data_IF_683114191096
#
_entry.id   IF_683114191096
#
_cell.length_a   1.000
_cell.length_b   1.000
_cell.length_c   1.000
_cell.angle_alpha   90.00
_cell.angle_beta   90.00
_cell.angle_gamma   90.00
#
_symmetry.space_group_name_H-M   'P 1'
#
loop_
_entity.id
_entity.type
_entity.pdbx_description
1 polymer ?
#
# COMPACT_ATOMS: atom_id res chain seq x y z
N UNK A 1 15.25 13.83 -11.56
CA UNK A 1 13.65 13.85 -11.85
C UNK A 1 13.82 12.52 -12.28
N UNK A 2 12.58 11.97 -11.48
CA UNK A 2 12.63 10.47 -11.74
C UNK A 2 11.85 10.58 -13.51
N UNK A 3 12.11 9.52 -13.98
CA UNK A 3 11.29 9.28 -15.22
C UNK A 3 9.84 9.06 -15.29
N UNK A 4 9.11 10.40 -16.04
CA UNK A 4 7.69 10.45 -15.88
C UNK A 4 6.90 8.70 -15.81
N UNK A 5 6.62 8.01 -14.88
CA UNK A 5 6.10 7.43 -15.12
C UNK A 5 4.49 7.00 -15.41
N UNK A 6 4.72 6.60 -16.53
CA UNK A 6 3.07 6.35 -17.19
C UNK A 6 2.23 5.22 -16.57
N UNK A 7 1.63 5.05 -16.44
CA UNK A 7 0.62 4.18 -15.96
C UNK A 7 -0.27 3.17 -17.43
N UNK A 8 0.22 2.32 -17.48
CA UNK A 8 -0.50 1.38 -18.56
C UNK A 8 -2.20 0.89 -18.25
N UNK A 9 -2.81 0.51 -19.46
CA UNK A 9 -3.91 0.14 -19.59
C UNK A 9 -4.41 -1.26 -18.91
N UNK A 10 -4.93 -1.24 -18.14
CA UNK A 10 -4.63 -2.91 -17.10
C UNK A 10 -3.81 -2.91 -16.02
N UNK A 11 -2.90 -1.82 -15.58
CA UNK A 11 -2.55 -1.91 -14.31
C UNK A 11 -3.47 -2.43 -13.30
N UNK A 12 -2.85 -2.78 -12.36
CA UNK A 12 -3.58 -2.95 -11.63
C UNK A 12 -3.33 -2.19 -9.93
N UNK A 13 -3.97 -2.10 -9.38
CA UNK A 13 -3.90 -1.80 -7.77
C UNK A 13 -4.76 -2.01 -6.91
N UNK A 14 -3.71 -2.89 -5.66
CA UNK A 14 -4.27 -3.19 -4.49
C UNK A 14 -3.82 -2.10 -3.40
N UNK A 15 -4.49 -2.18 -2.23
CA UNK A 15 -4.59 -1.29 -1.14
C UNK A 15 -4.60 -1.88 0.59
N UNK A 16 -4.36 -2.00 1.56
CA UNK A 16 -4.11 -2.01 2.80
C UNK A 16 -4.89 -3.51 2.75
N UNK A 17 -4.11 -4.42 2.40
CA UNK A 17 -4.40 -5.83 2.16
C UNK A 17 -4.23 -6.39 4.00
N UNK A 18 -3.22 -5.85 4.63
CA UNK A 18 -3.28 -6.55 6.26
C UNK A 18 -3.26 -7.83 6.46
N UNK A 19 -2.33 -8.99 5.50
CA UNK A 19 -2.84 -9.74 5.72
C UNK A 19 -1.72 -9.91 7.11
N UNK A 20 -3.08 -11.35 7.88
CA UNK A 20 -2.65 -11.93 9.08
C UNK A 20 -2.80 -13.77 8.44
N UNK A 21 -2.59 -14.89 9.74
CA UNK A 21 -3.16 -15.82 9.81
C UNK A 21 -4.51 -15.90 9.36
N UNK A 22 -5.31 -14.80 10.05
CA UNK A 22 -6.75 -15.13 9.52
C UNK A 22 -7.51 -14.61 8.53
N UNK A 23 -6.60 -13.88 7.83
CA UNK A 23 -6.94 -13.38 6.44
C UNK A 23 -5.69 -13.06 5.51
N UNK A 24 -5.69 -14.27 4.46
CA UNK A 24 -4.58 -14.96 3.84
C UNK A 24 -5.08 -14.67 2.34
N UNK A 25 -5.86 -13.68 1.61
CA UNK A 25 -6.82 -13.63 0.51
C UNK A 25 -5.67 -12.90 -0.47
N UNK A 26 -4.73 -12.19 0.42
CA UNK A 26 -3.33 -11.49 -0.23
C UNK A 26 -3.15 -12.46 -1.57
N UNK A 27 -2.35 -13.52 -0.62
CA UNK A 27 -1.49 -14.45 -0.90
C UNK A 27 -2.64 -15.20 -2.26
N UNK A 28 -3.93 -15.13 -1.94
CA UNK A 28 -4.80 -15.97 -3.52
C UNK A 28 -4.77 -14.75 -4.48
N UNK A 29 -4.85 -13.28 -4.28
CA UNK A 29 -4.62 -12.72 -5.37
C UNK A 29 -3.26 -12.51 -6.15
N UNK A 30 -2.47 -12.35 -5.37
CA UNK A 30 -0.74 -12.98 -6.07
C UNK A 30 -1.02 -14.15 -6.92
N UNK A 31 -1.39 -14.93 -6.26
CA UNK A 31 -1.72 -16.40 -7.46
C UNK A 31 -2.69 -15.99 -8.78
N UNK A 32 -3.50 -15.41 -8.64
CA UNK A 32 -3.82 -14.98 -9.60
C UNK A 32 -3.59 -14.30 -10.53
N UNK A 33 -3.17 -12.92 -10.36
CA UNK A 33 -2.38 -12.07 -10.88
C UNK A 33 -1.08 -12.77 -11.62
N UNK A 34 -0.01 -14.10 -11.01
CA UNK A 34 0.81 -15.07 -11.64
C UNK A 34 0.04 -15.63 -12.50
N UNK A 35 -0.90 -16.03 -12.71
CA UNK A 35 -1.67 -16.87 -14.06
C UNK A 35 -2.01 -16.00 -15.10
N UNK A 36 -2.09 -14.15 -14.69
CA UNK A 36 -2.53 -13.23 -15.66
C UNK A 36 -1.52 -12.20 -15.60
N UNK A 37 -0.10 -11.98 -15.45
CA UNK A 37 0.36 -10.59 -15.14
C UNK A 37 -0.05 -9.53 -15.76
N UNK A 38 -0.57 -8.61 -15.42
CA UNK A 38 -0.63 -7.06 -15.80
C UNK A 38 0.23 -6.51 -16.31
N UNK A 39 0.74 -5.43 -17.55
CA UNK A 39 1.40 -4.70 -17.48
C UNK A 39 2.32 -4.21 -16.34
N UNK A 40 1.38 -3.53 -15.12
CA UNK A 40 2.26 -3.03 -13.94
C UNK A 40 1.51 -3.42 -12.84
N UNK A 41 1.80 -3.79 -11.94
CA UNK A 41 1.23 -4.25 -10.06
C UNK A 41 1.72 -3.43 -9.22
N UNK A 42 0.43 -2.66 -8.71
CA UNK A 42 0.62 -1.05 -7.73
C UNK A 42 0.60 -1.86 -6.47
N UNK A 43 1.36 -1.98 -5.48
CA UNK A 43 1.11 -2.69 -3.85
C UNK A 43 1.37 -0.87 -3.32
N UNK A 44 -0.41 -0.69 -2.78
CA UNK A 44 -0.48 0.75 -2.25
C UNK A 44 0.28 0.41 -0.76
N UNK A 45 0.72 -0.19 -0.47
CA UNK A 45 1.34 -0.09 0.95
C UNK A 45 0.31 -0.60 2.23
N UNK A 46 0.97 -1.11 3.29
CA UNK A 46 -0.29 -2.39 4.33
C UNK A 46 -0.46 -3.56 3.95
N UNK A 47 0.22 -3.99 2.82
CA UNK A 47 -0.10 -4.96 2.44
C UNK A 47 0.06 -6.43 3.57
N UNK A 48 0.44 -6.15 4.94
CA UNK A 48 1.02 -7.47 5.93
C UNK A 48 0.42 -5.90 7.48
N UNK A 49 0.09 -6.96 8.41
CA UNK A 49 -0.37 -6.55 9.51
C UNK A 49 1.12 -5.36 10.30
N UNK A 50 1.88 -6.71 9.95
CA UNK A 50 3.71 -5.75 9.91
C UNK A 50 4.90 -6.59 9.32
N UNK A 51 5.26 -6.06 8.57
CA UNK A 51 6.29 -6.47 7.45
C UNK A 51 7.86 -5.33 7.53
N UNK A 52 8.66 -5.61 8.17
CA UNK A 52 9.85 -4.50 8.43
C UNK A 52 10.84 -5.05 8.12
N UNK A 53 11.28 -4.66 6.96
CA UNK A 53 12.71 -5.14 6.01
C UNK A 53 14.01 -5.92 7.04
N UNK A 54 14.64 -5.02 7.95
CA UNK A 54 15.15 -5.55 9.03
C UNK A 54 14.88 -5.87 10.25
N UNK A 55 13.25 -6.76 10.64
CA UNK A 55 13.39 -7.39 11.65
C UNK A 55 12.93 -8.75 10.86
N UNK A 56 13.96 -9.79 11.79
CA UNK A 56 13.54 -11.08 10.93
C UNK A 56 12.61 -11.89 10.60
N UNK A 57 11.77 -11.42 12.10
CA UNK A 57 10.72 -12.44 12.16
C UNK A 57 9.72 -11.87 11.34
N UNK A 58 9.46 -10.90 11.03
CA UNK A 58 8.34 -10.55 9.54
C UNK A 58 8.78 -11.27 8.57
N UNK A 59 10.30 -11.12 8.23
CA UNK A 59 10.56 -11.58 6.93
C UNK A 59 10.65 -12.73 7.04
N UNK A 60 10.27 -13.88 7.76
CA UNK A 60 10.38 -15.20 7.60
C UNK A 60 8.83 -15.26 7.67
N UNK A 61 7.82 -14.93 8.33
CA UNK A 61 6.72 -15.20 8.51
C UNK A 61 6.47 -14.99 6.82
N UNK A 62 6.80 -13.84 6.74
CA UNK A 62 6.43 -13.41 4.99
C UNK A 62 6.98 -13.92 4.27
N UNK A 63 7.98 -14.94 4.16
CA UNK A 63 9.07 -15.34 3.11
C UNK A 63 8.20 -15.68 1.64
N UNK A 64 7.34 -16.39 1.56
CA UNK A 64 6.81 -17.13 0.49
C UNK A 64 6.08 -15.98 -0.11
N UNK A 65 5.07 -14.79 0.25
CA UNK A 65 4.83 -13.45 -0.48
C UNK A 65 5.96 -13.10 -0.64
N UNK A 66 7.23 -12.54 -0.27
CA UNK A 66 7.93 -12.31 -0.33
C UNK A 66 8.87 -12.81 -1.78
N UNK A 67 8.67 -13.78 -1.40
CA UNK A 67 9.17 -14.51 -3.07
C UNK A 67 8.45 -14.84 -4.03
N UNK A 68 7.31 -14.70 -3.76
CA UNK A 68 6.30 -14.27 -5.08
C UNK A 68 5.79 -13.39 -5.61
N UNK A 69 5.84 -12.11 -4.61
CA UNK A 69 5.90 -10.70 -5.06
C UNK A 69 7.48 -10.13 -6.24
N UNK A 70 8.44 -11.16 -5.83
CA UNK A 70 9.93 -10.80 -6.47
C UNK A 70 9.84 -11.62 -7.92
N UNK A 71 9.25 -12.76 -7.39
CA UNK A 71 8.91 -13.75 -8.71
C UNK A 71 7.82 -12.75 -9.77
N UNK A 72 6.66 -12.23 -9.37
CA UNK A 72 6.17 -11.44 -10.65
C UNK A 72 6.95 -10.01 -10.84
N UNK A 73 7.89 -9.66 -9.85
CA UNK A 73 8.70 -8.21 -10.57
C UNK A 73 9.71 -9.29 -11.89
N UNK A 74 9.93 -10.08 -12.03
CA UNK A 74 10.48 -10.84 -13.34
C UNK A 74 9.28 -11.03 -14.64
N UNK A 75 8.22 -10.96 -14.30
CA UNK A 75 7.06 -10.62 -15.07
C UNK A 75 5.99 -9.87 -15.75
N UNK A 76 6.43 -9.00 -14.84
CA UNK A 76 5.60 -7.55 -14.62
C UNK A 76 6.28 -6.41 -14.37
N UNK A 77 6.20 -4.86 -14.44
CA UNK A 77 6.95 -4.06 -13.36
C UNK A 77 5.68 -4.05 -12.33
N UNK A 78 6.55 -4.36 -11.14
CA UNK A 78 5.97 -4.11 -9.71
C UNK A 78 6.23 -3.26 -9.04
N UNK A 79 5.59 -2.19 -8.33
CA UNK A 79 5.68 -1.03 -7.37
C UNK A 79 5.28 -1.16 -6.12
N UNK A 80 6.33 -1.69 -5.01
CA UNK A 80 5.19 -1.39 -4.04
C UNK A 80 5.67 0.02 -2.98
N UNK A 81 4.93 0.61 -2.57
CA UNK A 81 4.22 2.01 -2.12
C UNK A 81 4.97 1.31 -0.53
N UNK A 82 5.75 1.67 0.44
CA UNK A 82 5.74 1.45 1.77
C UNK A 82 4.60 2.10 2.31
N UNK A 83 4.06 1.12 3.37
CA UNK A 83 2.60 1.77 4.41
C UNK A 83 3.61 2.26 5.66
N UNK A 84 2.84 2.29 6.96
CA UNK A 84 3.02 2.37 8.16
C UNK A 84 3.15 0.98 8.77
N UNK A 85 2.18 -0.09 8.04
CA UNK A 85 2.98 -1.69 8.65
C UNK A 85 3.99 -2.35 7.79
N UNK A 86 4.17 -2.32 6.79
CA UNK A 86 5.04 -2.46 6.05
C UNK A 86 5.75 -1.46 4.99
N UNK A 87 7.56 -1.54 5.65
CA UNK A 87 8.34 -0.38 5.42
C UNK A 87 10.14 -0.84 5.56
N UNK A 88 10.96 -0.54 4.97
CA UNK A 88 11.90 -0.88 4.67
C UNK A 88 12.74 -2.53 3.91
N UNK A 89 11.56 -1.92 3.34
CA UNK A 89 11.30 -3.17 2.11
C UNK A 89 12.42 -3.10 0.98
N UNK A 90 13.06 -2.43 1.11
CA UNK A 90 13.87 -1.71 -0.63
C UNK A 90 14.89 -3.17 -0.22
N UNK A 91 15.40 -3.78 0.66
CA UNK A 91 16.31 -5.05 0.43
C UNK A 91 16.25 -6.03 0.29
N UNK A 92 14.71 -6.18 0.30
CA UNK A 92 13.32 -7.58 0.23
C UNK A 92 13.44 -7.73 -1.20
N UNK A 93 13.81 -6.83 -2.31
CA UNK A 93 13.53 -7.30 -3.62
C UNK A 93 14.82 -6.84 -4.49
N UNK A 94 14.88 -7.38 -5.17
CA UNK A 94 15.87 -6.89 -6.86
C UNK A 94 15.22 -6.86 -7.84
N UNK A 95 13.62 -6.92 -8.08
CA UNK A 95 12.99 -6.94 -9.43
C UNK A 95 11.78 -5.99 -9.25
N UNK A 96 11.52 -5.75 -7.88
CA UNK A 96 10.59 -4.94 -7.75
C UNK A 96 10.77 -3.52 -6.94
N UNK A 97 10.44 -2.38 -7.56
CA UNK A 97 10.34 -1.10 -6.96
C UNK A 97 9.65 -0.61 -6.09
N UNK A 98 10.24 -0.64 -4.92
CA UNK A 98 10.04 -0.05 -3.94
C UNK A 98 10.14 1.23 -3.68
N UNK A 99 8.91 2.29 -3.51
CA UNK A 99 9.01 3.81 -3.29
C UNK A 99 8.56 3.80 -1.85
N UNK A 100 9.29 4.06 -1.47
CA UNK A 100 9.76 4.73 0.58
C UNK A 100 8.97 5.75 0.47
N UNK A 101 8.67 5.89 2.13
CA UNK A 101 7.71 7.25 2.28
C UNK A 101 7.86 8.55 1.88
N UNK A 102 9.96 9.03 1.69
CA UNK A 102 10.05 9.85 1.82
C UNK A 102 9.84 9.76 0.16
N UNK A 103 10.06 9.06 -0.74
CA UNK A 103 10.04 9.64 -2.08
C UNK A 103 8.18 9.28 -2.89
N UNK A 104 7.05 9.30 -1.69
CA UNK A 104 5.91 9.49 -1.81
C UNK A 104 5.37 11.26 -1.74
N UNK A 105 5.05 11.45 -1.78
CA UNK A 105 4.21 11.13 -3.39
C UNK A 105 4.72 10.95 -4.89
N UNK A 106 4.70 9.72 -5.84
CA UNK A 106 5.10 9.47 -6.57
C UNK A 106 3.97 10.02 -7.68
N UNK A 107 4.64 11.07 -8.30
CA UNK A 107 4.06 11.63 -9.15
C UNK A 107 3.79 10.77 -10.91
N UNK A 108 3.04 10.65 -11.61
CA UNK A 108 2.63 9.96 -12.41
C UNK A 108 2.01 10.61 -13.72
N UNK A 109 1.59 9.53 -14.94
CA UNK A 109 0.48 10.10 -15.97
C UNK A 109 -0.26 9.01 -16.09
N UNK A 110 -1.67 9.36 -16.46
CA UNK A 110 -2.39 8.04 -16.43
C UNK A 110 -2.80 8.24 -18.00
N UNK A 111 -3.46 6.91 -18.25
CA UNK A 111 -3.55 6.76 -19.74
C UNK A 111 -4.56 7.78 -20.38
N UNK A 112 -5.36 8.64 -19.31
CA UNK A 112 -5.99 9.91 -20.38
C UNK A 112 -5.06 11.17 -20.33
N UNK A 113 -4.12 11.03 -19.73
CA UNK A 113 -2.80 12.01 -20.08
C UNK A 113 -3.15 13.39 -18.53
N UNK A 114 -3.85 12.63 -17.75
CA UNK A 114 -3.88 13.27 -16.55
C UNK A 114 -2.75 13.13 -15.66
N UNK A 115 -2.42 13.78 -14.74
CA UNK A 115 -1.36 14.23 -13.98
C UNK A 115 -1.91 13.61 -12.48
N UNK A 116 -1.30 12.36 -12.24
CA UNK A 116 -1.52 11.66 -10.83
C UNK A 116 -0.28 11.62 -9.99
N UNK A 117 -0.88 11.66 -8.68
CA UNK A 117 -0.07 11.29 -7.54
C UNK A 117 -0.49 10.21 -6.77
N UNK A 118 0.27 9.27 -6.83
CA UNK A 118 0.19 7.82 -5.85
C UNK A 118 1.17 8.20 -4.99
N UNK A 119 0.43 7.84 -3.69
CA UNK A 119 0.91 7.52 -2.55
C UNK A 119 0.03 6.51 -1.81
N UNK A 120 0.50 5.95 -0.15
CA UNK A 120 0.13 5.07 0.29
C UNK A 120 -1.28 5.95 1.60
N UNK A 121 -0.45 6.88 1.89
CA UNK A 121 -1.93 8.34 2.50
C UNK A 121 -1.23 8.83 4.03
N UNK A 122 -0.39 7.59 4.79
CA UNK A 122 0.17 8.22 6.10
C UNK A 122 0.68 9.61 5.93
N UNK A 123 1.64 9.86 4.68
CA UNK A 123 2.55 11.30 4.67
C UNK A 123 2.36 12.33 5.38
N UNK A 124 0.98 12.83 5.17
CA UNK A 124 0.84 13.69 5.41
C UNK A 124 -0.36 14.07 6.66
N UNK A 125 -0.26 12.92 7.87
CA UNK A 125 -0.44 12.68 9.15
C UNK A 125 -0.53 14.10 10.13
N UNK A 126 -0.75 13.14 11.64
CA UNK A 126 -0.27 15.11 12.16
C UNK A 126 1.05 15.00 12.58
N UNK A 127 1.66 15.96 13.31
CA UNK A 127 2.93 16.14 13.66
C UNK A 127 3.61 15.38 14.55
N UNK A 128 2.59 14.32 15.13
CA UNK A 128 2.87 13.33 16.33
C UNK A 128 3.03 12.06 15.78
N UNK A 129 2.23 12.00 14.36
CA UNK A 129 2.28 10.85 13.67
C UNK A 129 3.61 10.37 13.27
N UNK A 130 3.88 11.68 12.51
CA UNK A 130 5.02 12.38 11.39
C UNK A 130 6.48 12.07 12.47
N UNK A 131 6.53 12.65 13.27
CA UNK A 131 7.42 11.89 14.47
C UNK A 131 7.34 10.82 15.21
N UNK A 132 6.17 10.20 14.79
CA UNK A 132 6.49 8.51 15.61
C UNK A 132 6.74 7.65 14.27
N UNK A 133 6.72 8.17 13.04
CA UNK A 133 6.94 7.39 11.71
C UNK A 133 8.32 7.51 11.86
N UNK A 134 8.90 8.83 11.80
CA UNK A 134 10.61 8.94 11.72
C UNK A 134 11.28 8.21 12.78
N UNK A 135 11.08 7.73 14.37
CA UNK A 135 11.63 7.30 14.91
C UNK A 135 11.60 5.76 14.65
N UNK A 136 10.54 5.38 14.42
CA UNK A 136 10.55 3.79 13.88
C UNK A 136 10.93 3.31 13.08
N UNK A 137 10.99 4.07 11.79
CA UNK A 137 11.87 3.82 10.55
C UNK A 137 13.60 4.19 10.78
N UNK A 138 13.76 4.71 11.60
CA UNK A 138 14.93 4.76 12.16
C UNK A 138 16.16 3.50 12.24
N UNK A 139 17.09 3.33 11.67
CA UNK A 139 17.82 1.86 11.33
C UNK A 139 18.52 1.58 12.89
N UNK A 140 19.13 2.41 13.78
CA UNK A 140 19.64 2.44 14.61
C UNK A 140 18.51 1.53 15.85
N UNK A 141 17.31 2.09 15.46
CA UNK A 141 16.11 1.54 16.38
C UNK A 141 15.63 0.17 15.93
N UNK A 142 15.57 0.34 14.51
CA UNK A 142 15.27 -1.33 13.78
C UNK A 142 16.16 -2.09 14.41
N UNK A 143 17.18 -1.99 14.48
CA UNK A 143 18.41 -3.06 14.77
C UNK A 143 18.08 -3.37 16.30
N UNK A 144 17.96 -2.41 17.28
CA UNK A 144 18.19 -2.85 18.54
C UNK A 144 16.37 -3.41 18.94
N UNK A 145 15.49 -2.99 17.86
CA UNK A 145 14.06 -3.81 17.93
C UNK A 145 14.32 -5.51 17.75
N UNK A 146 14.91 -5.58 16.75
CA UNK A 146 15.26 -6.62 15.82
C UNK A 146 16.12 -7.91 16.85
N UNK A 147 16.94 -7.00 17.85
CA UNK A 147 18.23 -7.54 18.33
C UNK A 147 17.02 -8.38 19.89
N UNK A 148 15.92 -7.38 20.26
CA UNK A 148 15.07 -7.76 21.83
C UNK A 148 14.05 -8.67 20.81
N UNK A 149 13.72 -8.71 20.13
CA UNK A 149 13.13 -9.70 19.20
C UNK A 149 13.71 -11.18 19.35
N UNK A 150 14.35 -11.48 18.58
CA UNK A 150 15.35 -12.33 18.75
C UNK A 150 15.83 -13.16 19.56
N UNK A 151 15.88 -12.17 21.04
CA UNK A 151 16.38 -13.24 22.02
C UNK A 151 15.10 -13.15 22.90
N UNK A 152 13.63 -12.88 22.82
CA UNK A 152 12.50 -12.65 23.43
C UNK A 152 11.44 -13.46 22.38
N UNK A 153 11.65 -14.65 21.91
CA UNK A 153 10.53 -14.92 20.81
C UNK A 153 9.58 -14.26 20.22
N UNK A 154 9.63 -13.28 19.47
CA UNK A 154 9.40 -12.02 18.94
C UNK A 154 9.08 -11.59 19.29
N UNK A 155 8.68 -11.24 20.72
CA UNK A 155 7.84 -10.36 21.55
C UNK A 155 7.16 -9.39 21.15
N UNK A 156 8.04 -8.76 21.12
CA UNK A 156 7.49 -7.07 20.41
C UNK A 156 6.39 -7.32 18.74
N UNK A 157 7.35 -8.02 17.80
CA UNK A 157 6.74 -7.99 16.78
C UNK A 157 5.38 -9.14 16.99
N UNK A 158 4.96 -10.07 17.89
CA UNK A 158 3.78 -10.39 17.99
C UNK A 158 2.59 -9.73 18.78
N UNK A 159 3.42 -8.66 20.13
CA UNK A 159 2.73 -7.77 20.31
C UNK A 159 1.69 -6.73 19.86
N UNK A 160 2.69 -6.19 18.79
CA UNK A 160 2.30 -5.36 17.38
C UNK A 160 1.08 -5.72 16.85
N UNK A 161 1.62 -7.28 16.01
CA UNK A 161 0.89 -7.88 15.24
C UNK A 161 -0.68 -8.25 15.81
N UNK A 162 -1.09 -8.67 17.34
CA UNK A 162 -1.85 -8.99 18.07
C UNK A 162 -2.77 -7.70 18.29
N UNK A 163 -1.96 -6.52 18.69
CA UNK A 163 -2.63 -5.12 18.33
C UNK A 163 -3.30 -4.53 17.12
N UNK A 164 -2.69 -4.89 16.12
CA UNK A 164 -3.29 -4.48 14.83
C UNK A 164 -4.66 -5.71 14.58
N UNK A 165 -4.47 -6.72 15.19
CA UNK A 165 -5.16 -7.78 14.48
C UNK A 165 -6.68 -7.67 15.03
N UNK A 166 -6.67 -6.88 16.49
CA UNK A 166 -7.57 -6.36 17.04
C UNK A 166 -8.33 -4.84 16.69
N UNK A 167 -7.83 -4.54 15.40
CA UNK A 167 -8.35 -2.84 15.30
C UNK A 167 -9.52 -3.48 14.47
N UNK A 168 -10.56 -2.61 14.01
CA UNK A 168 -11.48 -2.43 13.20
C UNK A 168 -10.66 -1.64 11.90
N UNK A 169 -10.71 -2.66 11.20
CA UNK A 169 -9.62 -2.01 9.93
C UNK A 169 -11.09 -1.14 8.66
N UNK A 170 -11.89 -1.73 9.00
CA UNK A 170 -13.25 -1.13 8.09
C UNK A 170 -13.94 -0.15 8.72
N UNK A 171 -13.51 0.86 8.92
CA UNK A 171 -14.01 1.96 9.28
C UNK A 171 -14.43 3.21 8.33
N UNK A 172 -16.03 3.38 8.65
CA UNK A 172 -15.78 4.93 7.98
C UNK A 172 -15.78 5.79 8.93
N UNK A 173 -15.07 7.24 8.38
CA UNK A 173 -14.54 8.44 8.47
C UNK A 173 -15.65 9.23 8.26
N UNK A 174 -16.51 10.18 9.61
CA UNK A 174 -17.38 10.84 9.17
C UNK A 174 -16.26 11.86 8.14
N UNK A 175 -17.32 12.72 7.41
CA UNK A 175 -16.55 14.36 7.11
C UNK A 175 -15.22 14.09 6.10
N UNK A 176 -15.59 12.75 5.44
CA UNK A 176 -13.88 12.35 5.24
C UNK A 176 -13.17 13.46 4.31
N UNK A 177 -14.37 13.81 3.12
CA UNK A 177 -13.94 15.07 2.34
C UNK A 177 -13.25 16.39 2.80
N UNK A 178 -14.25 16.38 3.43
CA UNK A 178 -13.67 17.67 4.31
C UNK A 178 -12.51 18.01 4.95
N UNK A 179 -11.86 16.49 5.46
CA UNK A 179 -10.59 16.15 5.98
C UNK A 179 -9.79 15.91 4.96
N UNK A 180 -9.96 15.70 3.68
CA UNK A 180 -8.85 15.40 2.71
C UNK A 180 -8.93 16.93 1.92
N UNK A 181 -9.79 17.31 1.79
CA UNK A 181 -10.18 18.86 1.22
C UNK A 181 -9.35 20.12 2.39
N UNK A 182 -8.89 19.38 3.86
CA UNK A 182 -8.03 20.94 4.51
C UNK A 182 -6.62 19.59 4.29
N UNK A 183 -5.95 18.97 3.97
CA UNK A 183 -4.72 18.24 3.34
C UNK A 183 -4.31 18.29 2.56
N UNK A 184 -5.24 18.88 1.26
CA UNK A 184 -4.98 19.42 -0.37
C UNK A 184 -3.95 20.48 -0.35
N UNK A 185 -3.87 21.24 0.48
CA UNK A 185 -1.98 21.73 0.70
C UNK A 185 -1.32 21.20 0.63
N UNK A 186 -0.89 20.55 1.53
CA UNK A 186 0.05 19.38 1.33
C UNK A 186 0.70 18.88 0.05
N UNK A 187 -0.16 18.48 -0.66
CA UNK A 187 -0.19 18.09 -1.85
C UNK A 187 0.48 18.36 -3.27
N UNK A 188 1.41 18.04 -3.70
CA UNK A 188 1.94 18.98 -5.25
C UNK A 188 0.63 18.80 -6.42
N UNK A 189 0.54 19.96 -7.03
CA UNK A 189 -0.33 20.66 -8.01
C UNK A 189 -0.75 19.32 -8.75
N UNK A 190 -1.76 18.52 -9.21
CA UNK A 190 -2.59 17.65 -9.88
C UNK A 190 -3.69 17.86 -10.07
N UNK A 191 -3.59 16.74 -11.43
CA UNK A 191 -5.47 16.46 -11.49
C UNK A 191 -6.40 15.49 -11.21
N UNK A 192 -5.17 14.05 -10.29
CA UNK A 192 -5.87 13.30 -9.61
C UNK A 192 -4.63 12.50 -8.45
N UNK A 193 -5.45 12.49 -7.11
CA UNK A 193 -4.60 12.02 -6.07
C UNK A 193 -5.26 10.71 -5.44
N UNK A 194 -4.65 9.71 -5.84
CA UNK A 194 -4.85 8.28 -5.26
C UNK A 194 -4.14 7.23 -3.96
N UNK A 195 -5.11 7.65 -3.54
CA UNK A 195 -4.19 6.92 -1.98
C UNK A 195 -5.15 5.46 -1.23
N UNK A 196 -4.39 4.83 -0.28
CA UNK A 196 -5.02 3.50 0.20
C UNK A 196 -4.87 4.40 1.94
N UNK A 197 -4.75 3.82 2.55
CA UNK A 197 -4.86 4.21 4.36
C UNK A 197 -6.04 4.42 5.07
N UNK A 198 -6.66 4.85 4.23
CA UNK A 198 -7.75 5.18 5.30
C UNK A 198 -9.06 4.36 4.76
N UNK A 199 -8.90 3.75 3.77
CA UNK A 199 -10.04 2.23 3.87
C UNK A 199 -11.48 2.70 3.20
N UNK A 200 -11.62 4.04 2.87
CA UNK A 200 -13.04 4.57 2.39
C UNK A 200 -13.71 4.70 1.09
N UNK A 201 -13.30 3.56 0.31
CA UNK A 201 -13.58 3.18 -1.45
C UNK A 201 -14.56 4.56 -1.67
N UNK A 202 -13.74 5.43 -1.33
CA UNK A 202 -14.34 6.53 -2.03
C UNK A 202 -13.74 7.08 -3.62
N UNK A 203 -14.41 8.25 -4.16
CA UNK A 203 -14.15 8.88 -5.75
C UNK A 203 -15.23 10.14 -5.49
N UNK A 204 -14.32 10.98 -5.47
CA UNK A 204 -14.92 12.70 -5.74
C UNK A 204 -14.32 13.68 -6.19
N UNK A 205 -14.72 14.80 -6.21
CA UNK A 205 -14.25 15.52 -6.81
C UNK A 205 -13.80 16.73 -5.48
N UNK A 206 -13.14 17.37 -5.10
CA UNK A 206 -12.39 18.15 -4.06
C UNK A 206 -11.64 19.90 -4.46
N UNK A 207 -12.13 20.56 -4.46
CA UNK A 207 -11.76 22.21 -5.11
C UNK A 207 -10.76 22.03 -6.50
N UNK A 208 -11.09 21.39 -7.40
CA UNK A 208 -10.95 20.84 -8.73
C UNK A 208 -10.09 19.81 -8.95
N UNK A 209 -9.36 19.12 -7.61
CA UNK A 209 -8.87 17.74 -8.08
C UNK A 209 -9.61 16.34 -7.53
N UNK A 210 -9.78 15.39 -8.23
CA UNK A 210 -9.95 13.73 -8.60
C UNK A 210 -9.41 13.54 -7.48
N UNK A 211 -9.99 13.17 -6.50
CA UNK A 211 -9.42 12.24 -5.30
C UNK A 211 -10.20 10.54 -5.45
N UNK A 212 -9.06 10.15 -5.16
CA UNK A 212 -9.73 8.60 -4.89
C UNK A 212 -8.96 8.10 -3.74
N UNK A 213 -9.79 7.20 -2.72
CA UNK A 213 -9.33 6.75 -1.80
C UNK A 213 -9.35 4.81 -2.41
N UNK A 214 -8.72 4.09 -1.96
CA UNK A 214 -8.96 2.94 -2.57
C UNK A 214 -9.31 2.16 -1.10
N UNK A 215 -10.65 1.09 -1.68
CA UNK A 215 -10.57 0.06 -0.76
C UNK A 215 -9.70 -0.68 -0.32
N UNK A 216 -10.04 -0.57 1.24
CA UNK A 216 -8.73 -1.33 1.87
C UNK A 216 -9.34 -3.55 1.32
N UNK A 217 -8.25 -4.24 0.62
CA UNK A 217 -8.78 -5.33 0.24
C UNK A 217 -8.87 -6.06 1.74
N UNK A 218 -8.51 -5.63 2.68
CA UNK A 218 -8.90 -6.67 3.86
C UNK A 218 -10.29 -6.63 3.98
N UNK A 219 -11.04 -5.42 3.48
CA UNK A 219 -12.79 -5.33 3.91
C UNK A 219 -13.49 -6.18 2.93
N UNK A 220 -13.30 -6.38 1.70
CA UNK A 220 -14.46 -6.71 0.70
C UNK A 220 -13.40 -7.16 -0.42
N UNK A 221 -12.11 -7.49 -0.04
CA UNK A 221 -11.13 -8.11 -1.19
C UNK A 221 -10.96 -7.33 -2.20
N UNK A 222 -11.73 -6.07 -2.67
CA UNK A 222 -11.50 -5.28 -3.58
C UNK A 222 -10.02 -4.63 -4.11
N UNK A 223 -10.16 -4.85 -5.21
CA UNK A 223 -8.75 -4.09 -6.13
C UNK A 223 -9.23 -3.16 -7.05
N UNK A 224 -8.09 -2.56 -7.97
CA UNK A 224 -8.41 -1.85 -8.84
C UNK A 224 -7.47 -1.79 -10.63
N UNK A 225 -8.76 -1.46 -11.30
CA UNK A 225 -7.75 -1.70 -12.59
C UNK A 225 -7.67 -0.70 -13.78
N UNK A 226 -6.46 -0.44 -14.18
CA UNK A 226 -6.86 1.18 -14.64
C UNK A 226 -7.30 0.94 -16.18
N UNK A 227 -8.66 1.94 -16.65
CA UNK A 227 -8.94 1.94 -17.96
C UNK A 227 -9.53 3.27 -18.37
N UNK A 228 -8.65 3.11 -19.61
CA UNK A 228 -8.83 4.53 -20.22
C UNK A 228 -9.99 5.51 -20.37
N UNK A 229 -11.12 4.25 -21.00
CA UNK A 229 -12.42 4.13 -21.54
C UNK A 229 -13.83 4.78 -20.46
N UNK A 230 -13.15 4.59 -19.23
CA UNK A 230 -14.10 5.17 -18.24
C UNK A 230 -14.48 6.27 -17.65
N UNK A 231 -15.70 6.52 -16.78
CA UNK A 231 -15.69 7.67 -16.01
C UNK A 231 -15.25 7.75 -14.91
N UNK A 232 -14.45 6.82 -14.91
CA UNK A 232 -13.72 6.53 -13.57
C UNK A 232 -12.64 5.89 -13.99
N UNK A 233 -11.06 6.66 -13.72
CA UNK A 233 -9.70 6.07 -14.39
C UNK A 233 -9.51 4.79 -13.09
N UNK A 234 -10.08 4.50 -12.37
CA UNK A 234 -10.18 3.43 -11.08
C UNK A 234 -11.14 2.55 -11.39
N UNK A 235 -11.38 1.54 -11.87
CA UNK A 235 -12.44 0.65 -12.19
C UNK A 235 -12.48 -0.93 -11.26
N UNK A 236 -12.55 -0.59 -10.08
CA UNK A 236 -12.95 -1.07 -9.06
C UNK A 236 -13.30 -2.98 -9.01
N UNK A 237 -12.89 -3.78 -9.14
CA UNK A 237 -12.95 -5.09 -9.20
C UNK A 237 -12.69 -6.06 -8.12
N UNK A 238 -13.37 -7.35 -8.08
CA UNK A 238 -13.56 -8.26 -6.43
C UNK A 238 -12.34 -9.17 -6.90
N UNK A 239 -11.82 -9.61 -6.41
CA UNK A 239 -11.45 -11.22 -6.26
C UNK A 239 -12.46 -11.99 -5.79
N UNK A 240 -12.72 -12.89 -6.55
CA UNK A 240 -14.07 -14.01 -6.93
C UNK A 240 -13.31 -14.46 -5.83
N UNK A 241 -14.31 -14.73 -4.74
CA UNK A 241 -13.53 -15.51 -3.48
C UNK A 241 -14.32 -17.27 -4.20
N UNK A 242 -13.95 -18.05 -3.75
CA UNK A 242 -14.10 -19.59 -3.23
C UNK A 242 -15.02 -19.30 -2.35
N UNK A 243 -16.51 -19.49 -3.06
CA UNK A 243 -17.68 -19.94 -2.43
C UNK A 243 -17.09 -20.95 -1.24
N UNK A 244 -17.03 -20.78 0.11
CA UNK A 244 -17.12 -21.89 0.85
C UNK A 244 -18.45 -22.04 0.93
#
# INVERSE_FOLDING_TARGET
>A
MSPNLIIQEGALFIADAHDSSDRSFFFDFLLHVKQNPPPQLFLMGDMFDLLVGSVAHGVQQYQRYIDLIEELGKSCEVYYFEGNHDFDLSKLFNHVKVIPIEEQPLTCKLPSGKTCLLLHGDKYGTLLNRTYTKIIRNQSVLKILNYIDKRTDASISKKIQNDQHTKKLCKTIEHFATQIQRKLHFYPKTDVIAEGHYHQNVDFMVSGVHYVNFSSFACNQSYFSVQSSSETEFAQKQLRGCNG
#
